data_IF_945377830863
#
_entry.id   IF_945377830863
#
_cell.length_a   1.000
_cell.length_b   1.000
_cell.length_c   1.000
_cell.angle_alpha   90.00
_cell.angle_beta   90.00
_cell.angle_gamma   90.00
#
_symmetry.space_group_name_H-M   'P 1'
#
loop_
_entity.id
_entity.type
_entity.pdbx_description
1 polymer ?
#
# COMPACT_ATOMS: atom_id res chain seq x y z
N UNK A 1 13.97 9.56 18.04
CA UNK A 1 13.19 9.09 17.63
C UNK A 1 11.67 9.27 17.63
N UNK A 2 11.45 8.09 19.08
CA UNK A 2 9.45 8.17 19.29
C UNK A 2 9.11 9.36 19.54
N UNK A 3 10.40 10.36 21.02
CA UNK A 3 9.23 11.54 21.35
C UNK A 3 9.60 12.52 20.11
N UNK A 4 10.57 12.33 18.95
CA UNK A 4 10.16 13.58 17.65
C UNK A 4 9.43 13.31 16.83
N UNK A 5 8.82 12.06 17.01
CA UNK A 5 7.26 11.60 15.90
C UNK A 5 6.15 12.53 16.81
N UNK A 6 6.22 12.37 18.04
CA UNK A 6 4.49 12.55 18.90
C UNK A 6 5.05 14.40 18.82
N UNK A 7 6.54 14.97 18.75
CA UNK A 7 6.68 16.50 19.18
C UNK A 7 6.29 16.85 17.68
N UNK A 8 6.75 16.14 16.11
CA UNK A 8 6.34 16.72 15.12
C UNK A 8 4.74 16.44 14.63
N UNK A 9 4.58 15.69 15.06
CA UNK A 9 2.63 15.28 15.16
C UNK A 9 1.55 16.44 16.17
N UNK A 10 2.32 16.70 17.13
CA UNK A 10 2.20 17.93 17.86
C UNK A 10 1.86 19.27 17.22
N UNK A 11 3.02 19.58 16.51
CA UNK A 11 2.93 21.12 15.50
C UNK A 11 2.27 20.76 14.67
N UNK A 12 1.38 20.30 14.47
CA UNK A 12 0.11 19.77 12.99
C UNK A 12 -1.36 19.94 14.04
N UNK A 13 -2.06 21.62 13.87
CA UNK A 13 -3.29 21.56 14.46
C UNK A 13 -3.96 20.37 13.75
N UNK A 14 -4.13 19.95 12.82
CA UNK A 14 -4.80 19.08 11.90
C UNK A 14 -4.73 17.45 12.51
N UNK A 15 -3.83 17.13 13.65
CA UNK A 15 -3.70 16.05 14.10
C UNK A 15 -4.72 15.97 15.41
N UNK A 16 -5.74 15.62 15.33
CA UNK A 16 -6.70 15.87 16.95
C UNK A 16 -6.70 14.58 17.59
N UNK A 17 -5.37 13.39 16.98
CA UNK A 17 -5.57 12.24 17.82
C UNK A 17 -3.94 11.45 17.91
N UNK A 18 -2.96 10.98 18.45
CA UNK A 18 -1.83 10.54 18.00
C UNK A 18 -1.76 8.99 18.42
N UNK A 19 -1.94 8.19 17.53
CA UNK A 19 -1.17 6.14 18.37
C UNK A 19 0.41 6.40 18.14
N UNK A 20 0.83 5.71 18.74
CA UNK A 20 2.43 5.01 18.65
C UNK A 20 2.44 3.73 18.95
N UNK A 21 3.05 3.17 17.81
CA UNK A 21 3.26 1.47 18.43
C UNK A 21 4.47 1.18 18.49
N UNK A 22 5.05 0.32 19.25
CA UNK A 22 6.36 0.02 19.04
C UNK A 22 6.24 -1.62 19.47
N UNK A 23 4.94 -2.32 19.50
CA UNK A 23 4.93 -3.58 19.83
C UNK A 23 3.31 -3.74 19.46
N UNK A 24 2.98 -4.66 18.92
CA UNK A 24 1.53 -5.08 18.20
C UNK A 24 0.70 -5.01 19.77
N UNK A 25 -1.06 -4.32 19.44
CA UNK A 25 -1.88 -4.99 20.71
C UNK A 25 -2.01 -6.36 20.87
N UNK A 26 -2.25 -6.93 22.20
CA UNK A 26 -2.37 -7.80 22.40
C UNK A 26 -3.50 -8.82 21.40
N UNK A 27 -4.67 -7.99 21.16
CA UNK A 27 -5.70 -8.41 20.18
C UNK A 27 -5.43 -8.65 18.87
N UNK A 28 -4.16 -8.10 18.09
CA UNK A 28 -3.41 -8.12 16.98
C UNK A 28 -2.61 -9.71 17.29
N UNK A 29 -1.92 -10.03 18.75
CA UNK A 29 -1.32 -10.75 19.00
C UNK A 29 -1.66 -12.18 19.01
N UNK A 30 -2.87 -12.14 19.79
CA UNK A 30 -4.05 -13.13 19.79
C UNK A 30 -4.50 -14.01 18.41
N UNK A 31 -5.06 -12.91 17.40
CA UNK A 31 -5.23 -13.07 16.52
C UNK A 31 -4.72 -14.61 15.68
N UNK A 32 -5.47 -15.74 15.80
CA UNK A 32 -4.91 -16.82 14.47
C UNK A 32 -4.71 -16.51 13.21
N UNK A 33 -5.39 -15.19 12.81
CA UNK A 33 -4.70 -15.42 11.55
C UNK A 33 -3.54 -15.03 11.04
N UNK A 34 -2.81 -14.31 12.60
CA UNK A 34 -1.19 -13.66 12.47
C UNK A 34 -1.12 -14.58 12.72
N UNK A 35 -0.84 -15.78 13.24
CA UNK A 35 -0.18 -16.86 13.91
C UNK A 35 1.33 -16.96 13.85
N UNK A 36 1.79 -17.32 12.08
CA UNK A 36 1.98 -17.43 11.37
C UNK A 36 3.50 -16.53 11.12
N UNK A 37 2.84 -15.31 10.93
CA UNK A 37 3.48 -13.75 11.21
C UNK A 37 4.40 -13.67 12.05
N UNK A 38 4.08 -14.06 13.13
CA UNK A 38 4.23 -13.70 14.65
C UNK A 38 5.43 -14.76 15.46
N UNK A 39 5.69 -15.77 14.75
CA UNK A 39 6.45 -16.52 14.91
C UNK A 39 8.03 -16.00 15.13
N UNK A 40 8.48 -16.40 16.23
CA UNK A 40 10.09 -16.22 16.56
C UNK A 40 10.76 -16.56 15.18
N UNK A 41 11.62 -15.79 14.86
CA UNK A 41 12.58 -15.70 13.71
C UNK A 41 12.25 -16.11 12.50
N UNK A 42 10.83 -15.79 12.11
CA UNK A 42 10.50 -15.73 11.00
C UNK A 42 10.88 -14.04 10.73
N UNK A 43 11.64 -13.91 9.59
CA UNK A 43 11.65 -12.49 8.71
C UNK A 43 10.55 -11.86 8.48
N UNK A 44 10.60 -10.16 8.92
CA UNK A 44 9.81 -9.42 9.19
C UNK A 44 8.78 -9.33 10.48
N UNK A 45 9.09 -10.73 11.04
CA UNK A 45 8.15 -10.96 12.35
C UNK A 45 7.04 -9.80 13.26
N UNK A 46 5.95 -10.28 11.89
CA UNK A 46 4.88 -9.06 11.76
C UNK A 46 4.93 -7.84 11.70
N UNK A 47 5.74 -6.90 11.43
CA UNK A 47 6.22 -5.61 10.81
C UNK A 47 5.12 -5.42 9.27
N UNK A 48 5.48 -6.86 8.52
CA UNK A 48 4.45 -6.58 7.00
C UNK A 48 3.33 -6.25 7.39
N UNK A 49 2.75 -6.86 8.24
CA UNK A 49 1.08 -6.60 8.36
C UNK A 49 0.52 -5.77 9.05
N UNK A 50 1.60 -4.80 9.94
CA UNK A 50 1.12 -4.14 11.20
C UNK A 50 -0.04 -2.76 10.48
N UNK A 51 0.49 -2.20 9.06
CA UNK A 51 -0.06 -1.19 8.51
C UNK A 51 -2.03 -1.22 8.30
N UNK A 52 -1.87 -2.44 7.61
CA UNK A 52 -3.45 -2.47 7.82
C UNK A 52 -4.04 -3.70 8.60
N UNK A 53 -3.64 -3.84 9.48
CA UNK A 53 -3.79 -4.74 10.88
C UNK A 53 -4.96 -3.24 12.12
N UNK A 54 -3.19 -2.46 12.28
CA UNK A 54 -3.49 -1.87 13.60
C UNK A 54 -4.96 -0.16 12.81
N UNK A 55 -4.80 -0.13 11.35
CA UNK A 55 -6.18 0.72 10.93
C UNK A 55 -7.32 -0.04 10.96
N UNK A 56 -7.06 -1.29 10.62
CA UNK A 56 -8.75 -1.95 10.69
C UNK A 56 -9.14 -2.23 12.14
N UNK A 57 -8.11 -2.63 13.37
CA UNK A 57 -8.53 -2.30 14.61
C UNK A 57 -8.57 -1.08 15.40
N UNK A 58 -8.23 0.27 14.66
CA UNK A 58 -8.72 1.35 15.18
C UNK A 58 -10.01 1.48 14.99
N UNK A 59 -10.33 1.64 13.58
CA UNK A 59 -11.71 1.08 12.52
C UNK A 59 -12.31 0.27 14.18
N UNK A 60 -12.69 -0.48 13.82
CA UNK A 60 -13.26 -1.96 14.84
C UNK A 60 -13.32 -1.51 16.28
N UNK A 61 -13.22 -0.90 16.82
CA UNK A 61 -12.40 -0.03 18.33
C UNK A 61 -13.35 1.56 18.04
N UNK A 62 -13.84 2.08 16.96
CA UNK A 62 -14.45 2.99 16.67
C UNK A 62 -13.59 4.11 17.26
N UNK A 63 -12.66 3.96 17.29
CA UNK A 63 -11.41 5.25 17.48
C UNK A 63 -11.29 6.03 16.37
N UNK A 64 -11.26 5.17 15.00
CA UNK A 64 -11.51 5.86 13.90
C UNK A 64 -12.85 5.24 13.31
N UNK A 65 -13.76 7.15 12.86
CA UNK A 65 -15.06 6.58 11.69
C UNK A 65 -15.02 7.08 10.50
N UNK A 66 -16.02 6.84 9.92
CA UNK A 66 -16.45 7.52 8.65
C UNK A 66 -16.71 8.63 8.89
N UNK A 67 -15.74 9.87 8.17
CA UNK A 67 -15.47 11.08 7.99
C UNK A 67 -14.01 11.25 8.57
N UNK A 68 -13.70 11.23 9.49
CA UNK A 68 -11.98 10.82 9.85
C UNK A 68 -11.29 10.75 8.92
N UNK A 69 -9.97 11.26 9.03
CA UNK A 69 -8.55 11.40 8.36
C UNK A 69 -7.70 10.36 9.10
N UNK A 70 -7.16 9.57 8.31
CA UNK A 70 -6.00 8.29 8.62
C UNK A 70 -4.74 8.81 8.02
N UNK A 71 -4.05 9.48 8.90
CA UNK A 71 -2.59 9.75 8.61
C UNK A 71 -1.62 8.13 9.13
N UNK A 72 -1.02 7.89 8.21
CA UNK A 72 0.02 6.56 8.61
C UNK A 72 1.41 7.26 8.20
N UNK A 73 2.25 6.97 9.63
CA UNK A 73 4.05 7.59 8.95
C UNK A 73 4.61 6.69 9.61
N UNK A 74 5.62 5.75 9.05
CA UNK A 74 6.69 5.09 9.16
C UNK A 74 7.88 6.08 9.84
N UNK A 75 8.45 5.54 10.99
CA UNK A 75 9.38 6.84 12.06
C UNK A 75 10.47 6.95 10.51
N UNK A 76 10.45 6.36 10.03
CA UNK A 76 11.69 6.55 8.55
C UNK A 76 11.33 7.64 7.53
N UNK A 77 9.79 7.78 7.75
CA UNK A 77 9.31 9.03 6.86
C UNK A 77 8.30 9.96 7.36
N UNK A 78 9.18 10.13 8.63
CA UNK A 78 8.34 11.70 9.34
C UNK A 78 8.62 12.76 8.44
N UNK A 79 9.42 12.99 7.57
CA UNK A 79 8.92 14.18 6.66
C UNK A 79 8.21 13.98 5.67
N UNK A 80 7.74 13.43 5.74
CA UNK A 80 6.30 13.29 4.41
C UNK A 80 5.16 13.56 5.19
N UNK A 81 5.23 13.50 6.33
CA UNK A 81 3.82 14.01 7.15
C UNK A 81 3.22 15.30 6.76
N UNK A 82 4.12 16.44 6.98
CA UNK A 82 4.07 17.97 6.59
C UNK A 82 3.50 17.63 5.32
N UNK A 83 4.08 17.27 4.49
CA UNK A 83 3.54 17.51 3.29
C UNK A 83 2.23 16.93 2.26
N UNK A 84 2.47 15.74 3.19
CA UNK A 84 0.91 14.80 3.17
C UNK A 84 -0.49 15.50 3.65
N UNK A 85 -0.19 16.46 4.70
CA UNK A 85 -0.73 17.45 5.21
C UNK A 85 -1.36 18.75 4.29
N UNK A 86 -0.24 18.97 3.82
CA UNK A 86 -0.47 20.42 3.42
C UNK A 86 -1.37 20.27 2.11
N UNK A 87 -0.93 18.69 1.59
CA UNK A 87 -2.13 18.58 0.28
C UNK A 87 -3.65 18.16 0.48
N UNK A 88 -3.62 17.46 1.86
CA UNK A 88 -4.93 17.26 2.35
C UNK A 88 -5.67 18.32 2.46
N UNK A 89 -5.13 19.69 2.67
CA UNK A 89 -5.85 21.16 2.71
C UNK A 89 -6.71 21.37 1.48
N UNK A 90 -5.91 21.15 0.21
CA UNK A 90 -7.17 21.52 -1.57
C UNK A 90 -7.30 20.32 -1.67
N UNK A 91 -6.61 19.02 -1.36
CA UNK A 91 -7.10 18.08 -2.69
C UNK A 91 -7.78 17.18 -1.31
N UNK A 92 -9.03 16.29 -2.51
CA UNK A 92 -10.57 15.61 -1.57
C UNK A 92 -10.33 14.07 -2.17
N UNK A 93 -9.29 13.77 -2.45
CA UNK A 93 -9.10 12.24 -3.57
C UNK A 93 -8.97 11.31 -1.58
N UNK A 94 -9.54 10.20 -1.78
CA UNK A 94 -9.73 8.86 -0.87
C UNK A 94 -8.51 8.96 -0.25
N UNK A 95 -7.41 8.79 -0.85
CA UNK A 95 -6.39 8.12 -0.92
C UNK A 95 -5.69 9.71 -1.19
N UNK A 96 -4.20 9.71 -0.29
CA UNK A 96 -3.32 10.66 -0.77
C UNK A 96 -1.91 9.44 -0.47
N UNK A 97 -1.02 9.59 -1.24
CA UNK A 97 0.08 8.22 -1.47
C UNK A 97 1.20 9.26 -2.38
N UNK A 98 2.58 8.75 -1.75
CA UNK A 98 3.60 9.17 -2.86
C UNK A 98 3.93 7.70 -3.90
N UNK A 99 4.32 7.93 -4.82
CA UNK A 99 4.85 6.85 -5.71
C UNK A 99 6.51 6.50 -5.71
N UNK A 100 6.58 5.33 -5.88
CA UNK A 100 8.82 5.25 -6.19
C UNK A 100 8.98 4.99 -7.41
N UNK A 101 9.96 5.62 -7.77
CA UNK A 101 10.41 5.77 -8.82
C UNK A 101 10.67 4.02 -10.00
N UNK A 102 10.80 3.27 -9.25
CA UNK A 102 10.69 2.10 -10.29
C UNK A 102 9.59 1.43 -10.26
N UNK A 103 9.36 0.76 -11.54
CA UNK A 103 8.02 -0.11 -11.42
C UNK A 103 7.62 -0.97 -10.57
N UNK A 104 6.45 -1.83 -10.40
CA UNK A 104 5.57 -2.34 -9.53
C UNK A 104 6.50 -3.72 -9.75
N UNK A 105 7.00 -4.38 -10.60
CA UNK A 105 7.76 -5.37 -10.89
C UNK A 105 8.85 -5.71 -10.42
N UNK A 106 9.51 -4.82 -10.00
CA UNK A 106 11.01 -5.21 -9.62
C UNK A 106 11.04 -4.94 -8.61
N UNK A 107 9.79 -4.89 -7.54
CA UNK A 107 9.56 -5.22 -6.14
C UNK A 107 8.09 -6.25 -5.76
N UNK A 108 7.61 -6.36 -6.45
CA UNK A 108 6.76 -7.66 -6.36
C UNK A 108 6.51 -9.05 -7.07
N UNK A 109 6.71 -9.90 -5.73
CA UNK A 109 6.53 -11.14 -6.20
C UNK A 109 5.31 -11.43 -7.10
N UNK A 110 6.11 -12.43 -8.04
CA UNK A 110 5.02 -12.81 -8.83
C UNK A 110 3.79 -13.53 -8.59
N UNK A 111 3.49 -14.25 -7.15
CA UNK A 111 2.14 -14.89 -6.76
C UNK A 111 1.50 -13.80 -6.78
N UNK A 112 1.63 -12.06 -5.99
CA UNK A 112 0.80 -11.26 -6.20
C UNK A 112 0.49 -10.35 -7.47
N UNK A 113 1.15 -11.08 -8.04
CA UNK A 113 0.41 -10.76 -9.53
C UNK A 113 -0.49 -11.59 -10.20
N UNK A 114 -0.25 -12.79 -9.92
CA UNK A 114 -1.00 -13.95 -10.01
C UNK A 114 -2.43 -13.86 -9.50
N UNK A 115 -2.29 -13.56 -8.07
CA UNK A 115 -3.71 -13.30 -7.57
C UNK A 115 -4.55 -12.26 -7.93
N UNK A 116 -4.06 -11.05 -8.77
CA UNK A 116 -4.67 -10.43 -9.13
C UNK A 116 -4.98 -10.57 -10.51
N UNK A 117 -4.39 -11.89 -11.28
CA UNK A 117 -5.00 -12.15 -12.72
C UNK A 117 -4.26 -11.75 -13.70
N UNK A 118 -3.26 -11.06 -13.35
CA UNK A 118 -2.58 -10.13 -13.57
C UNK A 118 -0.83 -10.59 -14.00
N UNK A 119 -0.04 -10.15 -14.85
CA UNK A 119 1.54 -10.91 -14.98
C UNK A 119 2.42 -9.23 -14.75
N UNK A 120 3.39 -9.49 -14.62
CA UNK A 120 4.73 -8.69 -14.42
C UNK A 120 4.59 -7.50 -15.29
N UNK A 121 4.51 -7.71 -16.74
CA UNK A 121 4.72 -6.98 -18.08
C UNK A 121 3.31 -5.84 -18.34
N UNK A 122 2.16 -6.70 -17.33
CA UNK A 122 1.39 -5.34 -17.36
C UNK A 122 1.27 -3.80 -17.68
N UNK A 123 1.03 -3.02 -18.30
CA UNK A 123 0.99 -1.54 -18.48
C UNK A 123 0.42 -1.25 -16.86
N UNK A 124 -0.53 -1.86 -16.49
CA UNK A 124 -0.90 -0.96 -15.76
C UNK A 124 -0.37 -1.35 -13.97
N UNK A 125 -0.67 -2.47 -14.01
CA UNK A 125 -0.18 -3.56 -13.06
C UNK A 125 1.35 -3.50 -13.16
N UNK A 126 2.38 -4.38 -13.51
CA UNK A 126 3.71 -4.29 -13.38
C UNK A 126 4.50 -3.32 -13.89
N UNK A 127 3.96 -2.87 -14.75
CA UNK A 127 4.94 -1.63 -15.69
C UNK A 127 4.34 -0.39 -15.58
N UNK A 128 4.03 0.39 -13.91
CA UNK A 128 3.81 1.14 -13.47
C UNK A 128 4.13 1.92 -12.34
N UNK A 129 4.16 2.78 -12.01
CA UNK A 129 4.91 3.34 -10.54
C UNK A 129 4.37 2.38 -9.28
N UNK A 130 5.00 1.61 -8.04
CA UNK A 130 4.58 1.60 -6.81
C UNK A 130 4.26 2.75 -5.98
N UNK A 131 3.11 2.47 -5.69
CA UNK A 131 2.58 3.79 -4.40
C UNK A 131 3.96 3.45 -3.45
N UNK A 132 4.33 4.13 -2.54
CA UNK A 132 4.87 3.95 -1.21
C UNK A 132 4.12 3.85 0.26
N UNK A 133 4.19 2.79 0.75
CA UNK A 133 3.34 2.41 1.88
C UNK A 133 3.93 2.98 3.46
N UNK A 134 4.98 3.97 3.38
CA UNK A 134 5.69 4.34 4.07
C UNK A 134 4.88 5.11 4.91
N UNK A 135 4.47 6.55 4.14
CA UNK A 135 3.68 7.38 4.47
C UNK A 135 2.64 7.49 3.72
N UNK A 136 1.38 8.08 4.03
CA UNK A 136 -0.13 7.74 3.49
C UNK A 136 -1.20 8.47 4.31
N UNK A 137 -2.10 9.21 3.74
CA UNK A 137 -3.59 10.07 4.29
C UNK A 137 -4.53 9.09 3.86
N UNK A 138 -5.72 8.16 4.22
CA UNK A 138 -6.95 7.82 3.69
C UNK A 138 -8.34 8.32 4.25
N UNK A 139 -8.98 9.43 3.54
CA UNK A 139 -9.83 9.60 4.14
C UNK A 139 -10.91 8.46 4.25
N UNK A 140 -11.87 8.45 5.58
CA UNK A 140 -12.03 6.94 6.10
C UNK A 140 -13.77 7.05 5.42
N UNK A 141 -14.06 7.01 4.33
CA UNK A 141 -15.24 6.58 4.02
C UNK A 141 -15.53 4.86 3.27
N UNK A 142 -16.56 4.72 2.68
CA UNK A 142 -17.19 3.66 2.24
C UNK A 142 -15.78 2.74 1.08
N UNK A 143 -15.44 3.46 0.72
CA UNK A 143 -14.26 3.35 -0.69
C UNK A 143 -13.07 2.60 0.37
N UNK A 144 -12.29 3.47 1.49
CA UNK A 144 -11.09 3.17 1.90
C UNK A 144 -11.33 2.43 3.11
N UNK A 145 -12.59 2.17 3.52
CA UNK A 145 -12.82 0.91 4.41
C UNK A 145 -13.01 -0.61 4.14
N UNK A 146 -13.42 -0.44 2.64
CA UNK A 146 -13.05 -1.69 1.58
C UNK A 146 -11.84 -1.88 1.51
N UNK A 147 -11.02 -0.83 0.72
CA UNK A 147 -9.42 -0.88 0.19
C UNK A 147 -8.74 -1.69 1.78
N UNK A 148 -9.19 -0.99 2.81
CA UNK A 148 -8.38 -1.28 4.80
C UNK A 148 -8.83 -2.96 4.66
N UNK A 149 -9.97 -3.18 4.40
CA UNK A 149 -10.60 -4.40 4.97
C UNK A 149 -9.74 -5.89 3.57
N UNK A 150 -10.20 -5.35 2.30
CA UNK A 150 -9.30 -6.25 1.00
C UNK A 150 -7.52 -6.32 1.72
N UNK A 151 -6.77 -4.94 1.88
CA UNK A 151 -5.81 -4.78 2.47
C UNK A 151 -5.42 -5.90 3.39
N UNK A 152 -6.15 -6.20 4.64
CA UNK A 152 -5.24 -6.47 5.61
C UNK A 152 -5.83 -8.06 5.53
N UNK A 153 -7.03 -8.67 4.78
CA UNK A 153 -6.99 -9.87 4.07
C UNK A 153 -6.38 -10.90 3.22
N UNK A 154 -5.50 -10.01 2.53
CA UNK A 154 -4.63 -10.33 1.84
C UNK A 154 -3.66 -10.70 2.74
N UNK A 155 -3.06 -9.26 3.78
CA UNK A 155 -1.75 -9.93 4.17
C UNK A 155 -1.93 -10.61 5.24
N UNK A 156 -3.15 -12.17 5.20
CA UNK A 156 -3.34 -12.94 6.29
C UNK A 156 -2.24 -14.15 5.32
N UNK A 157 -2.55 -14.45 3.97
CA UNK A 157 -1.68 -15.34 3.32
C UNK A 157 0.05 -14.52 3.64
N UNK A 158 0.31 -15.61 4.39
CA UNK A 158 1.70 -15.35 4.58
C UNK A 158 2.42 -15.78 3.32
N UNK A 159 2.45 -16.24 3.07
CA UNK A 159 3.45 -16.68 1.41
C UNK A 159 3.35 -15.13 0.71
N UNK A 160 2.01 -14.65 0.02
CA UNK A 160 2.01 -13.61 -0.69
C UNK A 160 3.19 -12.19 -0.38
N UNK A 161 3.26 -11.91 1.37
CA UNK A 161 3.78 -11.18 2.30
C UNK A 161 5.13 -11.66 2.65
N UNK A 162 5.66 -12.84 2.64
CA UNK A 162 6.98 -13.12 3.26
C UNK A 162 8.21 -13.38 1.88
N UNK A 163 9.03 -13.73 2.39
CA UNK A 163 10.10 -13.99 1.30
C UNK A 163 10.65 -15.59 0.92
N UNK A 164 9.22 -16.11 1.26
CA UNK A 164 9.52 -17.22 0.84
C UNK A 164 9.18 -17.40 -0.71
N UNK A 165 10.03 -18.43 -1.55
CA UNK A 165 10.23 -18.10 -2.87
C UNK A 165 8.96 -18.13 -3.49
N UNK A 166 8.75 -17.55 -4.64
CA UNK A 166 7.47 -17.58 -5.46
C UNK A 166 7.50 -19.20 -5.57
N UNK A 167 6.21 -19.76 -6.06
CA UNK A 167 5.46 -20.90 -6.15
C UNK A 167 5.74 -20.33 -7.81
N UNK A 168 5.46 -19.52 -8.18
CA UNK A 168 4.85 -19.21 -10.25
C UNK A 168 6.34 -17.93 -10.49
N UNK A 169 7.08 -18.56 -10.57
CA UNK A 169 8.89 -17.60 -10.59
C UNK A 169 8.31 -17.24 -11.59
N UNK A 170 7.70 -17.68 -12.89
CA UNK A 170 7.48 -17.22 -14.33
C UNK A 170 7.03 -16.48 -14.32
N UNK A 171 6.05 -15.49 -13.33
CA UNK A 171 5.81 -14.32 -13.09
C UNK A 171 6.50 -13.32 -12.23
N UNK A 172 7.61 -13.23 -12.15
CA UNK A 172 8.23 -12.94 -11.13
C UNK A 172 8.96 -11.43 -12.52
N UNK A 173 8.94 -10.16 -12.21
CA UNK A 173 9.61 -9.13 -12.69
C UNK A 173 10.93 -9.44 -13.09
N UNK A 174 11.88 -9.80 -13.94
CA UNK A 174 13.06 -9.79 -15.02
C UNK A 174 14.03 -9.15 -13.76
N UNK A 175 14.07 -7.81 -13.17
CA UNK A 175 14.62 -6.89 -12.05
C UNK A 175 14.16 -7.75 -10.60
N UNK A 176 13.12 -8.81 -10.09
CA UNK A 176 12.65 -8.85 -9.08
C UNK A 176 13.30 -9.93 -8.56
N UNK A 177 13.87 -10.74 -9.41
CA UNK A 177 15.01 -12.20 -8.96
C UNK A 177 16.63 -11.39 -8.12
N UNK A 178 16.94 -10.37 -8.26
CA UNK A 178 17.74 -9.44 -8.00
C UNK A 178 17.27 -8.45 -6.30
N UNK A 179 15.91 -8.60 -6.02
CA UNK A 179 15.58 -7.82 -5.05
C UNK A 179 14.22 -8.45 -4.42
N UNK A 180 14.07 -7.64 -3.39
CA UNK A 180 13.06 -8.73 -1.94
C UNK A 180 11.72 -7.85 -2.73
N UNK A 181 10.98 -8.92 -2.32
CA UNK A 181 9.88 -8.32 -2.19
C UNK A 181 8.97 -6.95 -1.15
N UNK A 182 8.47 -5.89 -1.47
CA UNK A 182 8.25 -5.13 -0.49
C UNK A 182 7.04 -5.63 0.16
N UNK A 183 6.37 -6.39 0.41
CA UNK A 183 5.50 -7.37 1.57
C UNK A 183 3.74 -6.21 1.08
N UNK A 184 3.54 -5.81 2.18
CA UNK A 184 2.64 -4.34 2.33
C UNK A 184 2.20 -4.02 1.37
N UNK A 185 3.61 -2.92 0.83
CA UNK A 185 3.66 -2.20 -0.26
C UNK A 185 2.90 -2.59 -1.62
N UNK A 186 3.47 -3.62 -1.29
CA UNK A 186 3.20 -4.40 -2.89
C UNK A 186 1.24 -4.78 -3.19
N UNK A 187 1.33 -4.97 -1.99
CA UNK A 187 -0.36 -5.76 -1.79
C UNK A 187 -1.36 -3.98 -1.80
N UNK A 188 -0.98 -3.08 -0.96
CA UNK A 188 -1.68 -2.17 -1.02
C UNK A 188 -1.70 -1.10 -2.35
N UNK A 189 -0.45 -1.88 -2.80
CA UNK A 189 -0.21 -0.85 -4.59
C UNK A 189 -1.35 -1.74 -5.81
N UNK A 190 -1.22 -3.00 -5.54
CA UNK A 190 -1.89 -3.71 -6.10
C UNK A 190 -3.61 -3.92 -6.12
N UNK A 191 -4.02 -3.39 -5.11
CA UNK A 191 -5.26 -3.34 -4.46
C UNK A 191 -5.99 -1.43 -5.45
N UNK A 192 -4.80 -0.69 -5.49
CA UNK A 192 -5.30 0.28 -5.35
C UNK A 192 -4.94 0.71 -6.89
N UNK A 193 -4.38 -0.20 -7.54
CA UNK A 193 -4.41 -0.25 -9.19
C UNK A 193 -5.58 -1.10 -9.62
N UNK A 194 -6.03 -1.97 -8.37
CA UNK A 194 -7.22 -2.85 -9.17
C UNK A 194 -8.58 -2.19 -9.08
N UNK A 195 -8.78 -0.60 -8.34
CA UNK A 195 -9.49 0.07 -8.57
C UNK A 195 -9.53 1.60 -9.77
N UNK A 196 -8.56 1.16 -10.66
CA UNK A 196 -8.53 1.92 -11.36
C UNK A 196 -7.82 3.52 -11.90
N UNK A 197 -6.82 3.50 -10.76
CA UNK A 197 -6.48 5.33 -10.51
C UNK A 197 -5.98 5.62 -11.10
N UNK A 198 -5.34 7.01 -12.04
CA UNK A 198 -4.07 6.81 -12.42
C UNK A 198 -2.56 7.15 -11.73
N UNK A 199 -2.11 5.98 -11.78
CA UNK A 199 -0.82 5.64 -11.03
C UNK A 199 0.67 6.32 -11.71
N UNK A 200 0.32 6.69 -13.03
CA UNK A 200 2.06 7.03 -13.39
C UNK A 200 2.66 6.37 -14.13
N UNK A 201 3.28 6.90 -14.75
CA UNK A 201 4.48 6.31 -15.98
C UNK A 201 5.78 6.07 -14.74
N UNK A 202 6.04 4.42 -14.98
CA UNK A 202 7.65 4.05 -14.42
C UNK A 202 8.48 4.45 -15.54
N UNK A 203 9.79 5.33 -15.64
CA UNK A 203 10.47 5.41 -16.94
C UNK A 203 11.88 4.58 -16.07
N UNK A 204 11.65 3.28 -17.34
CA UNK A 204 12.63 1.95 -16.71
C UNK A 204 13.68 1.85 -18.23
N UNK A 205 14.80 1.68 -18.11
CA UNK A 205 15.42 2.68 -19.20
C UNK A 205 15.80 1.10 -20.27
N UNK A 206 15.33 -0.39 -19.66
CA UNK A 206 15.81 -1.48 -20.36
C UNK A 206 13.94 -2.08 -20.93
N UNK A 207 12.71 -1.19 -20.79
CA UNK A 207 11.85 -1.92 -21.48
C UNK A 207 10.90 -0.88 -21.48
N UNK A 208 11.25 -0.56 -23.22
CA UNK A 208 10.70 0.31 -24.17
C UNK A 208 9.46 -0.05 -24.20
N UNK A 209 8.51 -0.68 -23.84
CA UNK A 209 7.10 -0.70 -23.90
C UNK A 209 6.72 -0.20 -22.63
N UNK A 210 7.05 0.18 -21.75
CA UNK A 210 6.63 1.62 -20.89
C UNK A 210 6.45 2.81 -21.54
N UNK A 211 7.31 2.91 -22.60
CA UNK A 211 7.43 3.40 -23.69
C UNK A 211 6.23 4.20 -24.62
N UNK A 212 5.38 2.68 -24.67
CA UNK A 212 4.42 2.67 -25.56
C UNK A 212 2.79 3.00 -25.08
N UNK A 213 3.28 3.70 -23.40
CA UNK A 213 1.86 4.59 -23.18
C UNK A 213 2.55 5.97 -23.52
N UNK A 214 2.79 6.27 -24.39
CA UNK A 214 2.95 7.70 -25.17
C UNK A 214 1.93 8.41 -25.81
N UNK A 215 1.30 9.34 -25.24
CA UNK A 215 0.38 10.44 -25.96
C UNK A 215 -0.86 10.41 -25.52
N UNK A 216 -1.05 11.44 -24.78
CA UNK A 216 -2.50 11.95 -24.48
C UNK A 216 -3.99 11.07 -24.10
N UNK A 217 -3.95 9.61 -23.69
CA UNK A 217 -4.64 8.95 -23.92
C UNK A 217 -4.72 8.66 -21.95
N UNK A 218 -6.16 8.49 -21.71
CA UNK A 218 -6.01 8.27 -20.39
C UNK A 218 -5.30 6.66 -19.91
N UNK A 219 -4.59 6.84 -19.29
CA UNK A 219 -4.06 5.59 -19.11
C UNK A 219 -4.99 4.29 -18.12
N UNK A 220 -5.64 4.61 -17.72
CA UNK A 220 -6.83 3.74 -17.78
C UNK A 220 -7.83 3.40 -18.76
N UNK A 221 -7.72 4.12 -20.05
CA UNK A 221 -8.80 3.68 -20.59
C UNK A 221 -8.49 2.11 -21.48
N UNK A 222 -9.38 1.38 -20.91
CA UNK A 222 -9.53 -0.24 -21.26
C UNK A 222 -9.20 -0.88 -20.68
N UNK A 223 -8.67 -0.18 -19.37
CA UNK A 223 -8.54 -1.32 -18.23
C UNK A 223 -9.95 -1.39 -17.11
N UNK A 224 -10.67 -2.61 -16.83
CA UNK A 224 -11.53 -2.35 -16.37
C UNK A 224 -11.42 -2.67 -14.76
N UNK A 225 -12.21 -2.38 -13.76
CA UNK A 225 -12.23 -2.62 -12.24
C UNK A 225 -12.49 -4.02 -12.23
N UNK A 226 -11.09 -4.35 -11.50
CA UNK A 226 -11.16 -5.92 -10.94
C UNK A 226 -12.00 -6.52 -10.26
N UNK A 227 -12.42 -7.29 -10.76
CA UNK A 227 -13.86 -8.13 -10.13
C UNK A 227 -13.87 -8.18 -8.49
N UNK A 228 -12.56 -8.51 -8.18
CA UNK A 228 -12.33 -9.00 -6.72
C UNK A 228 -12.23 -8.06 -5.86
N UNK A 229 -10.87 -7.40 -6.20
CA UNK A 229 -10.45 -6.29 -5.43
C UNK A 229 -10.55 -5.27 -5.88
N UNK A 230 -11.32 -4.56 -6.91
CA UNK A 230 -11.52 -3.58 -7.39
C UNK A 230 -12.40 -2.68 -6.17
N UNK A 231 -12.06 -1.59 -6.09
CA UNK A 231 -13.04 -0.43 -5.43
C UNK A 231 -13.66 0.58 -6.17
N UNK A 232 -14.95 0.63 -6.49
CA UNK A 232 -15.48 1.26 -7.36
C UNK A 232 -15.06 2.85 -7.19
N UNK A 233 -14.91 3.74 -8.02
CA UNK A 233 -14.55 5.27 -7.98
C UNK A 233 -14.15 5.68 -6.42
N UNK A 234 -12.51 4.58 -6.30
CA UNK A 234 -11.71 4.70 -5.31
C UNK A 234 -10.84 6.59 -5.88
N UNK A 235 -10.69 7.09 -5.61
CA UNK A 235 -10.25 8.56 -5.86
C UNK A 235 -8.61 8.95 -5.13
N UNK A 236 -7.65 8.37 -5.80
CA UNK A 236 -5.94 8.55 -5.23
C UNK A 236 -5.34 9.68 -5.80
N UNK A 237 -4.66 10.65 -4.67
CA UNK A 237 -3.58 11.46 -5.15
C UNK A 237 -2.25 10.84 -5.18
N UNK A 238 -1.82 10.74 -6.49
CA UNK A 238 -0.09 10.40 -6.08
C UNK A 238 0.92 12.12 -6.12
N UNK A 239 1.71 11.45 -5.12
CA UNK A 239 2.34 13.16 -4.51
C UNK A 239 3.73 12.87 -5.15
#
# INVERSE_FOLDING_TARGET
MMGDMVKEAQTAPEITQVHVYTKLPEEIMSDARWATHVKPKVRGRGYWFWKSALANLLIAKNVIRLGDDLLYVDTDSIGMMKHILKISKSDKSDVIIASQSHCEHVWTKGDIFEQFGTTWDDPHYGLSQQPKAQAYMMRINERTLKLLRLWEDLMTDFHLVSDEPSRNASLNGPWFAKKENRHDQSILSMLIKASIPKSGRCGEPDFPKAERLTNDEDESRGWKLHPKYGVEGLKVRFI
#
